data_IF_438809513419
#
_entry.id   IF_438809513419
#
_cell.length_a   1.000
_cell.length_b   1.000
_cell.length_c   1.000
_cell.angle_alpha   90.00
_cell.angle_beta   90.00
_cell.angle_gamma   90.00
#
_symmetry.space_group_name_H-M   'P 1'
#
loop_
_entity.id
_entity.type
_entity.pdbx_description
1 polymer ?
#
# COMPACT_ATOMS: atom_id res chain seq x y z
N UNK A 1 59.89 -17.48 -20.67
CA UNK A 1 58.50 -17.35 -19.98
C UNK A 1 58.45 -15.54 -19.19
N UNK A 2 58.23 -15.58 -21.01
CA UNK A 2 58.09 -13.55 -20.62
C UNK A 2 57.16 -13.28 -19.63
N UNK A 3 57.33 -12.23 -18.47
CA UNK A 3 56.75 -11.69 -17.57
C UNK A 3 55.03 -11.28 -18.09
N UNK A 4 53.96 -12.78 -18.04
CA UNK A 4 53.06 -12.26 -17.65
C UNK A 4 52.59 -11.16 -17.24
N UNK A 5 52.15 -9.86 -17.39
CA UNK A 5 51.75 -8.53 -16.60
C UNK A 5 50.36 -8.62 -16.75
N UNK A 6 49.73 -8.32 -15.70
CA UNK A 6 48.70 -8.07 -15.39
C UNK A 6 48.10 -6.64 -15.50
N UNK A 7 47.26 -5.92 -16.46
CA UNK A 7 46.64 -4.65 -17.17
C UNK A 7 46.17 -4.51 -15.63
N UNK A 8 46.53 -2.99 -15.20
CA UNK A 8 45.81 -2.20 -14.11
C UNK A 8 45.92 -0.94 -14.50
N UNK A 9 46.12 -0.50 -15.30
CA UNK A 9 46.27 0.88 -15.39
C UNK A 9 46.42 1.16 -17.33
N UNK A 10 45.64 2.10 -18.12
CA UNK A 10 45.77 2.83 -19.35
C UNK A 10 46.42 2.48 -20.17
N UNK A 11 47.83 2.69 -19.60
CA UNK A 11 48.79 2.94 -19.98
C UNK A 11 49.28 1.60 -20.10
N UNK A 12 49.50 0.49 -19.41
CA UNK A 12 49.73 -0.95 -19.40
C UNK A 12 48.68 -1.39 -20.86
N UNK A 13 47.39 -0.81 -20.68
CA UNK A 13 46.31 -1.13 -21.55
C UNK A 13 46.11 -0.85 -23.13
N UNK A 14 47.18 1.05 -23.43
CA UNK A 14 48.11 1.07 -24.51
C UNK A 14 49.22 0.15 -25.03
N UNK A 15 49.45 -0.39 -24.39
CA UNK A 15 51.05 -0.88 -24.13
C UNK A 15 50.16 -2.33 -25.27
N UNK A 16 49.31 -3.25 -24.33
CA UNK A 16 48.90 -4.90 -24.57
C UNK A 16 48.16 -4.52 -25.71
N UNK A 17 47.63 -3.19 -26.66
CA UNK A 17 46.96 -3.27 -27.18
C UNK A 17 48.00 -3.03 -28.72
N UNK A 18 49.17 -2.13 -28.67
CA UNK A 18 49.80 -1.83 -29.57
C UNK A 18 51.12 -3.33 -29.81
N UNK A 19 51.31 -3.99 -28.66
CA UNK A 19 51.68 -5.09 -28.97
C UNK A 19 50.33 -6.59 -29.81
N UNK A 20 49.17 -6.16 -28.61
CA UNK A 20 48.75 -7.13 -30.03
C UNK A 20 48.60 -7.00 -31.60
N UNK A 21 48.22 -5.76 -32.03
CA UNK A 21 48.53 -5.14 -32.93
C UNK A 21 49.28 -5.41 -33.54
N UNK A 22 50.70 -5.51 -33.60
CA UNK A 22 51.74 -5.72 -34.04
C UNK A 22 52.35 -7.53 -33.96
N UNK A 23 52.00 -8.41 -33.53
CA UNK A 23 51.79 -9.15 -33.15
C UNK A 23 50.38 -9.74 -34.57
N UNK A 24 49.28 -9.17 -34.52
CA UNK A 24 48.71 -9.81 -35.49
C UNK A 24 49.30 -9.45 -37.14
N UNK A 25 49.55 -8.20 -37.35
CA UNK A 25 50.45 -7.99 -38.46
C UNK A 25 51.72 -9.17 -38.53
N UNK A 26 52.16 -9.32 -37.59
CA UNK A 26 52.97 -10.76 -38.24
C UNK A 26 52.87 -11.65 -38.22
N UNK A 27 51.45 -11.71 -39.08
CA UNK A 27 50.80 -13.33 -39.27
C UNK A 27 50.97 -14.19 -38.45
N UNK A 28 51.62 -14.66 -37.54
CA UNK A 28 52.37 -15.45 -36.72
C UNK A 28 51.35 -17.48 -37.38
N UNK A 29 52.04 -18.04 -37.18
CA UNK A 29 51.81 -19.75 -37.70
C UNK A 29 50.74 -20.07 -36.20
N UNK A 30 49.88 -20.72 -36.82
CA UNK A 30 49.05 -21.08 -35.52
C UNK A 30 49.95 -22.43 -34.71
N UNK A 31 49.44 -22.16 -33.25
CA UNK A 31 50.53 -22.53 -32.39
C UNK A 31 51.94 -22.17 -31.97
N UNK A 32 52.15 -21.13 -32.37
CA UNK A 32 53.34 -20.54 -32.20
C UNK A 32 53.34 -19.87 -30.82
N UNK A 33 54.41 -19.37 -30.18
CA UNK A 33 54.13 -18.89 -28.70
C UNK A 33 53.87 -17.48 -29.07
N UNK A 34 53.60 -16.82 -30.41
CA UNK A 34 53.25 -15.55 -30.44
C UNK A 34 51.81 -15.47 -30.91
N UNK A 35 51.22 -16.98 -31.36
CA UNK A 35 49.77 -17.28 -31.81
C UNK A 35 49.36 -17.12 -29.82
N UNK A 36 50.13 -18.25 -29.13
CA UNK A 36 49.93 -18.16 -27.55
C UNK A 36 49.70 -16.72 -27.48
N UNK A 37 50.33 -15.58 -27.64
CA UNK A 37 50.99 -14.25 -26.50
C UNK A 37 49.47 -13.64 -27.08
N UNK A 38 49.10 -13.88 -28.78
CA UNK A 38 47.54 -12.81 -29.08
C UNK A 38 46.34 -13.55 -28.07
N UNK A 39 46.43 -14.55 -27.93
CA UNK A 39 45.62 -14.99 -27.34
C UNK A 39 45.20 -14.93 -25.83
N UNK A 40 46.52 -14.69 -24.98
CA UNK A 40 46.61 -14.46 -23.84
C UNK A 40 46.52 -12.64 -23.80
N UNK A 41 47.09 -12.18 -24.70
CA UNK A 41 46.86 -10.84 -24.57
C UNK A 41 45.64 -10.39 -24.76
N UNK A 42 44.35 -10.53 -25.75
CA UNK A 42 43.51 -10.66 -26.09
C UNK A 42 42.17 -11.08 -24.92
N UNK A 43 42.59 -11.78 -24.08
CA UNK A 43 42.06 -12.53 -22.84
C UNK A 43 42.35 -11.30 -21.54
N UNK A 44 43.33 -10.87 -21.31
CA UNK A 44 43.75 -9.58 -20.62
C UNK A 44 43.48 -8.51 -21.22
N UNK A 45 42.99 -8.21 -22.15
CA UNK A 45 42.61 -6.68 -22.35
C UNK A 45 41.00 -6.78 -22.41
N UNK A 46 40.38 -7.97 -22.51
CA UNK A 46 39.35 -8.20 -22.51
C UNK A 46 38.54 -8.23 -20.81
N UNK A 47 39.21 -8.67 -19.83
CA UNK A 47 39.14 -8.70 -18.62
C UNK A 47 39.18 -7.45 -18.32
N UNK A 48 40.46 -6.08 -18.68
CA UNK A 48 40.49 -5.09 -18.43
C UNK A 48 39.36 -4.25 -18.99
N UNK A 49 38.80 -4.55 -20.05
CA UNK A 49 38.04 -3.57 -20.92
C UNK A 49 36.51 -3.76 -20.20
N UNK A 50 36.31 -4.88 -19.84
CA UNK A 50 35.09 -5.18 -18.65
C UNK A 50 35.21 -4.23 -17.45
N UNK A 51 36.40 -4.43 -16.93
CA UNK A 51 36.19 -3.88 -15.13
C UNK A 51 36.63 -2.61 -15.91
N UNK A 52 37.45 -1.88 -16.70
CA UNK A 52 37.39 -0.34 -16.68
C UNK A 52 36.21 0.43 -17.38
N UNK A 53 35.78 0.07 -18.76
CA UNK A 53 34.74 0.77 -19.50
C UNK A 53 34.00 -0.31 -19.99
N UNK A 54 33.08 -0.82 -18.66
CA UNK A 54 31.88 -1.35 -18.49
C UNK A 54 30.75 -1.04 -19.79
N UNK A 55 30.25 -1.59 -20.65
CA UNK A 55 29.36 -1.63 -21.56
C UNK A 55 28.32 -1.28 -20.93
N UNK A 56 27.77 0.53 -20.71
CA UNK A 56 26.73 0.39 -19.99
C UNK A 56 25.49 0.43 -21.17
N UNK A 57 24.22 -0.15 -20.43
CA UNK A 57 22.89 0.22 -21.14
C UNK A 57 23.15 1.45 -22.10
N UNK A 58 22.67 1.31 -23.51
CA UNK A 58 22.53 2.73 -23.71
C UNK A 58 21.27 3.66 -23.22
N UNK A 59 21.89 4.98 -23.01
CA UNK A 59 20.45 5.93 -21.75
C UNK A 59 19.24 5.64 -22.83
N UNK A 60 18.47 5.80 -22.40
CA UNK A 60 16.60 5.25 -22.92
C UNK A 60 17.02 6.79 -23.73
N UNK A 61 17.48 7.82 -23.76
CA UNK A 61 17.25 9.18 -24.25
C UNK A 61 18.37 9.11 -25.44
N UNK A 62 19.35 8.34 -25.37
CA UNK A 62 19.76 8.54 -26.20
C UNK A 62 19.61 7.02 -27.47
N UNK A 63 19.28 6.08 -26.95
CA UNK A 63 18.48 4.86 -27.56
C UNK A 63 17.29 6.20 -28.32
N UNK A 64 16.18 6.59 -27.93
CA UNK A 64 15.38 7.24 -28.91
C UNK A 64 16.19 8.19 -29.48
N UNK A 65 17.42 9.01 -29.07
CA UNK A 65 17.82 10.01 -30.12
C UNK A 65 18.56 9.06 -31.26
N UNK A 66 18.81 8.01 -31.16
CA UNK A 66 19.47 7.11 -32.13
C UNK A 66 18.63 6.32 -33.15
N UNK A 67 17.62 6.32 -32.56
CA UNK A 67 16.11 6.24 -33.52
C UNK A 67 16.09 7.46 -34.41
N UNK A 68 15.58 8.50 -33.76
CA UNK A 68 15.40 9.70 -34.37
C UNK A 68 15.90 9.84 -35.47
N UNK A 69 17.38 9.83 -35.16
CA UNK A 69 18.34 9.66 -36.55
C UNK A 69 18.30 9.30 -37.60
N UNK A 70 18.28 8.10 -37.60
CA UNK A 70 18.17 6.59 -38.53
C UNK A 70 16.90 6.50 -39.09
N UNK A 71 15.65 7.19 -38.38
CA UNK A 71 14.79 7.15 -39.01
C UNK A 71 13.80 9.10 -39.60
N UNK A 72 15.09 10.21 -39.54
CA UNK A 72 15.04 10.91 -40.08
C UNK A 72 14.16 11.81 -39.39
N UNK A 73 13.51 11.26 -38.14
CA UNK A 73 12.88 11.82 -36.94
C UNK A 73 12.92 13.44 -36.24
N UNK A 74 12.14 14.67 -36.19
CA UNK A 74 11.93 15.39 -35.23
C UNK A 74 11.79 15.14 -33.85
N UNK A 75 11.42 16.32 -33.39
CA UNK A 75 10.72 16.21 -31.82
C UNK A 75 9.42 16.47 -31.93
N UNK A 76 8.97 16.81 -33.05
CA UNK A 76 7.36 16.69 -33.47
C UNK A 76 7.07 15.65 -33.30
N UNK A 77 7.47 14.59 -34.31
CA UNK A 77 7.32 13.33 -34.61
C UNK A 77 6.95 12.15 -33.30
N UNK A 78 7.50 13.05 -32.25
CA UNK A 78 7.73 12.19 -31.00
C UNK A 78 6.36 12.56 -30.04
N UNK A 79 5.89 13.87 -30.44
CA UNK A 79 4.21 14.02 -29.76
C UNK A 79 3.18 12.70 -30.03
N UNK A 80 3.35 12.12 -30.84
CA UNK A 80 2.48 10.62 -31.01
C UNK A 80 2.84 9.71 -29.89
N UNK A 81 4.49 9.74 -29.18
CA UNK A 81 4.66 8.71 -28.00
C UNK A 81 4.65 9.29 -26.87
N UNK A 82 5.07 10.22 -26.72
CA UNK A 82 5.51 11.26 -25.14
C UNK A 82 4.69 11.89 -24.81
N UNK A 83 3.27 12.31 -26.03
CA UNK A 83 2.27 13.39 -25.40
C UNK A 83 2.93 15.19 -26.06
N UNK A 84 2.44 16.06 -25.21
CA UNK A 84 2.70 17.43 -25.75
C UNK A 84 4.01 17.69 -26.30
N UNK A 85 4.40 18.54 -27.06
CA UNK A 85 5.65 19.15 -27.31
C UNK A 85 6.61 19.97 -25.93
N UNK A 86 6.29 20.21 -25.37
CA UNK A 86 6.90 20.62 -24.13
C UNK A 86 7.54 19.59 -23.37
N UNK A 87 6.21 18.08 -23.37
CA UNK A 87 6.83 17.04 -22.87
C UNK A 87 7.96 16.32 -23.12
N UNK A 88 7.68 16.46 -24.73
CA UNK A 88 8.71 15.23 -25.34
C UNK A 88 10.05 16.54 -25.26
N UNK A 89 10.49 17.79 -24.91
CA UNK A 89 11.82 18.52 -24.96
C UNK A 89 12.00 17.88 -23.64
N UNK A 90 11.09 18.45 -22.05
CA UNK A 90 11.62 17.57 -21.07
C UNK A 90 12.13 16.17 -21.22
N UNK A 91 11.51 15.10 -21.68
CA UNK A 91 12.16 14.02 -21.76
C UNK A 91 13.49 14.11 -22.41
N UNK A 92 13.61 14.55 -23.16
CA UNK A 92 14.81 14.49 -24.28
C UNK A 92 15.96 15.34 -23.63
N UNK A 93 15.58 15.53 -22.97
CA UNK A 93 16.84 16.70 -21.65
C UNK A 93 16.75 16.21 -20.48
N UNK A 94 16.13 14.64 -20.05
CA UNK A 94 16.58 14.39 -19.03
C UNK A 94 15.58 15.19 -17.92
N UNK A 95 14.47 15.89 -17.77
CA UNK A 95 14.46 16.67 -16.73
C UNK A 95 13.10 15.89 -16.20
N UNK A 96 12.25 15.08 -17.11
CA UNK A 96 11.03 14.08 -17.35
C UNK A 96 11.59 12.70 -17.52
N UNK A 97 11.44 11.73 -16.43
CA UNK A 97 11.38 10.53 -16.78
C UNK A 97 9.94 10.10 -17.71
N UNK A 98 10.49 9.08 -18.40
CA UNK A 98 9.58 8.50 -19.46
C UNK A 98 8.52 7.30 -18.54
N UNK A 99 7.06 7.88 -18.87
CA UNK A 99 6.33 6.83 -18.22
C UNK A 99 6.43 5.68 -18.81
N UNK A 100 5.64 3.80 -18.06
CA UNK A 100 5.53 2.61 -19.32
C UNK A 100 4.80 3.02 -20.05
N UNK A 101 3.59 4.02 -20.29
CA UNK A 101 2.61 4.37 -21.06
C UNK A 101 3.87 4.96 -22.73
N UNK A 102 4.65 5.92 -22.41
CA UNK A 102 5.20 6.13 -23.03
C UNK A 102 6.19 5.10 -23.75
N UNK A 103 6.89 4.49 -22.80
CA UNK A 103 7.66 3.37 -23.31
C UNK A 103 7.03 2.14 -23.92
N UNK A 104 6.05 1.97 -23.61
CA UNK A 104 5.41 0.86 -24.74
C UNK A 104 4.94 1.29 -25.99
N UNK A 105 4.37 2.50 -25.99
CA UNK A 105 4.29 3.81 -26.84
C UNK A 105 5.29 3.58 -28.07
N UNK A 106 6.57 4.10 -27.29
CA UNK A 106 7.93 3.97 -28.20
C UNK A 106 8.36 2.87 -28.41
N UNK A 107 7.85 1.48 -27.70
CA UNK A 107 8.61 0.28 -28.27
C UNK A 107 8.21 -0.13 -29.07
N UNK A 108 6.28 -0.03 -29.31
CA UNK A 108 5.84 -0.30 -30.55
C UNK A 108 5.83 0.54 -31.38
N UNK A 109 6.09 1.96 -31.57
CA UNK A 109 6.02 2.78 -32.60
C UNK A 109 7.24 2.65 -33.22
N UNK A 110 8.59 3.18 -32.80
CA UNK A 110 9.67 2.81 -32.97
C UNK A 110 10.88 1.97 -33.12
N UNK A 111 9.95 0.39 -32.09
CA UNK A 111 10.77 -0.59 -32.55
C UNK A 111 12.29 -0.54 -31.50
N UNK A 112 11.72 0.36 -30.26
CA UNK A 112 13.17 0.39 -28.92
C UNK A 112 12.69 -0.98 -28.33
N UNK A 113 13.61 -1.82 -28.15
CA UNK A 113 13.65 -2.70 -26.52
C UNK A 113 12.98 -1.83 -25.31
N UNK A 114 11.59 -2.79 -25.03
CA UNK A 114 11.58 -2.25 -23.60
C UNK A 114 12.55 -1.97 -22.42
N UNK A 115 13.39 -3.38 -22.50
CA UNK A 115 14.07 -3.55 -21.33
C UNK A 115 15.56 -2.10 -21.52
N UNK A 116 15.27 -1.67 -22.83
CA UNK A 116 16.44 -0.62 -22.76
C UNK A 116 15.97 1.04 -22.23
N UNK A 117 14.52 0.91 -22.25
CA UNK A 117 13.79 1.85 -21.76
C UNK A 117 13.26 1.98 -20.67
N UNK A 118 13.29 1.17 -19.64
CA UNK A 118 13.12 0.84 -18.54
C UNK A 118 14.02 1.27 -17.25
N UNK A 119 14.34 2.02 -16.77
CA UNK A 119 15.68 2.33 -15.90
C UNK A 119 15.44 1.93 -14.63
N UNK A 120 14.06 2.57 -14.21
CA UNK A 120 13.65 2.60 -12.54
C UNK A 120 13.36 1.49 -12.23
N UNK A 121 13.73 0.54 -10.61
CA UNK A 121 13.35 -0.53 -10.12
C UNK A 121 11.88 -0.58 -10.16
N UNK A 122 11.51 0.34 -10.04
CA UNK A 122 9.58 1.02 -10.23
C UNK A 122 8.98 0.80 -11.42
N UNK A 123 9.82 0.54 -12.60
CA UNK A 123 9.24 0.75 -13.35
C UNK A 123 9.36 -0.93 -14.31
N UNK A 124 10.51 -1.70 -13.79
CA UNK A 124 10.71 -2.95 -13.82
C UNK A 124 9.65 -3.72 -12.61
N UNK A 125 9.30 -3.41 -11.79
CA UNK A 125 8.11 -4.48 -11.04
C UNK A 125 6.67 -3.88 -11.60
N UNK A 126 6.46 -3.14 -12.01
CA UNK A 126 5.11 -2.21 -12.47
C UNK A 126 5.21 -2.76 -13.76
N UNK A 127 5.96 -3.16 -14.37
CA UNK A 127 6.03 -4.25 -15.87
C UNK A 127 5.69 -5.43 -15.67
N UNK A 128 6.36 -5.94 -14.77
CA UNK A 128 6.32 -7.65 -14.40
C UNK A 128 4.70 -7.87 -14.04
N UNK A 129 4.32 -6.64 -13.35
CA UNK A 129 3.12 -7.28 -12.22
C UNK A 129 1.36 -7.10 -13.14
N UNK A 130 0.59 -8.02 -12.98
CA UNK A 130 -0.38 -8.05 -13.41
C UNK A 130 -1.34 -7.26 -13.12
N UNK A 131 -1.38 -5.77 -12.84
CA UNK A 131 -1.80 -5.01 -11.91
C UNK A 131 -2.55 -4.17 -12.88
N UNK A 132 -4.01 -3.86 -13.05
CA UNK A 132 -4.51 -2.52 -13.51
C UNK A 132 -4.88 -2.09 -12.86
N UNK A 133 -3.14 -0.42 -13.49
CA UNK A 133 -3.20 0.34 -12.45
C UNK A 133 -4.15 1.87 -13.29
N UNK A 134 -5.14 1.23 -13.83
CA UNK A 134 -6.29 2.69 -14.04
C UNK A 134 -7.59 1.99 -13.48
N UNK A 135 -7.48 0.86 -13.01
CA UNK A 135 -8.72 0.59 -11.70
C UNK A 135 -8.90 1.09 -10.28
N UNK A 136 -7.46 1.34 -9.73
CA UNK A 136 -7.64 2.43 -8.98
C UNK A 136 -8.09 3.57 -8.87
N UNK A 137 -8.63 4.34 -7.67
CA UNK A 137 -9.51 5.47 -7.85
C UNK A 137 -8.68 6.64 -7.50
N UNK A 138 -7.88 7.31 -8.40
CA UNK A 138 -6.52 7.72 -8.62
C UNK A 138 -6.97 9.11 -8.33
N UNK A 139 -8.21 9.37 -8.86
CA UNK A 139 -9.01 10.79 -8.28
C UNK A 139 -8.97 11.50 -7.12
N UNK A 140 -9.48 10.11 -5.93
CA UNK A 140 -9.96 10.12 -4.90
C UNK A 140 -8.56 10.18 -4.47
N UNK A 141 -7.57 9.20 -4.78
CA UNK A 141 -6.02 9.28 -4.03
C UNK A 141 -5.71 10.40 -4.10
N UNK A 142 -5.45 10.99 -5.16
CA UNK A 142 -5.03 12.60 -5.19
C UNK A 142 -5.38 13.67 -4.69
N UNK A 143 -6.69 13.75 -4.12
CA UNK A 143 -7.21 14.85 -3.56
C UNK A 143 -7.44 14.13 -2.17
N UNK A 144 -7.15 13.38 -1.70
CA UNK A 144 -6.72 12.82 -0.43
C UNK A 144 -5.13 12.59 -0.02
N UNK A 145 -4.36 12.90 -1.17
CA UNK A 145 -2.48 13.45 -0.53
C UNK A 145 -2.33 11.73 -0.59
N UNK A 146 -2.66 10.80 -1.33
CA UNK A 146 -1.85 9.53 -1.22
C UNK A 146 -0.39 9.40 -1.60
N UNK A 147 -0.03 10.49 -2.73
CA UNK A 147 0.97 10.14 -3.88
C UNK A 147 1.93 11.51 -2.95
N UNK A 148 2.63 10.90 -2.06
CA UNK A 148 3.68 12.06 -1.81
C UNK A 148 4.96 12.69 -2.89
N UNK A 149 4.69 14.26 -2.93
CA UNK A 149 5.46 14.91 -3.57
C UNK A 149 5.11 14.93 -5.07
N UNK A 150 4.04 14.53 -5.74
CA UNK A 150 2.87 14.54 -6.86
C UNK A 150 1.97 15.67 -6.34
N UNK A 151 2.68 16.47 -7.38
CA UNK A 151 2.14 17.89 -7.54
C UNK A 151 0.86 17.82 -8.89
N UNK A 152 1.35 17.11 -9.83
CA UNK A 152 0.37 17.47 -11.08
C UNK A 152 -0.91 17.40 -11.12
N UNK A 153 -1.18 17.51 -12.45
CA UNK A 153 -2.86 17.00 -12.87
C UNK A 153 -3.56 15.92 -12.59
N UNK A 154 -4.62 15.63 -12.70
CA UNK A 154 -5.19 13.82 -12.82
C UNK A 154 -5.10 13.67 -14.12
N UNK A 155 -4.75 14.01 -14.92
CA UNK A 155 -3.81 14.08 -16.72
C UNK A 155 -2.47 13.27 -16.80
N UNK A 156 -2.05 14.16 -15.67
CA UNK A 156 -0.26 13.84 -15.40
C UNK A 156 -0.26 12.02 -14.88
N UNK A 157 -1.03 12.07 -13.74
CA UNK A 157 -1.67 11.14 -12.54
C UNK A 157 -1.66 10.02 -13.74
N UNK A 158 -3.10 10.29 -14.87
CA UNK A 158 -3.26 8.91 -15.57
C UNK A 158 -1.48 8.52 -16.33
N UNK A 159 -0.95 9.11 -16.98
CA UNK A 159 0.19 9.02 -17.51
C UNK A 159 1.27 8.21 -16.89
N UNK A 160 1.40 8.55 -15.43
CA UNK A 160 2.54 8.08 -14.81
C UNK A 160 1.81 6.92 -13.62
N UNK A 161 0.56 6.11 -14.00
CA UNK A 161 0.11 5.61 -12.95
C UNK A 161 0.79 4.48 -12.33
N UNK A 162 0.82 3.78 -13.19
CA UNK A 162 1.72 2.60 -12.89
C UNK A 162 3.29 2.84 -12.00
N UNK A 163 4.08 3.65 -12.27
CA UNK A 163 5.26 4.36 -11.61
C UNK A 163 4.39 4.70 -10.26
N UNK A 164 3.29 5.88 -9.99
CA UNK A 164 2.77 6.47 -8.80
C UNK A 164 2.02 5.24 -8.01
N UNK A 165 1.61 4.42 -8.33
CA UNK A 165 0.74 3.53 -7.86
C UNK A 165 2.15 2.21 -7.07
N UNK A 166 2.81 1.70 -7.91
CA UNK A 166 4.02 1.08 -7.98
C UNK A 166 4.42 1.69 -6.41
N UNK A 167 5.23 3.31 -6.48
CA UNK A 167 5.53 3.76 -5.67
C UNK A 167 4.90 3.44 -4.43
N UNK A 168 3.48 3.78 -4.25
CA UNK A 168 2.34 4.07 -2.98
C UNK A 168 2.31 2.34 -2.95
N UNK A 169 2.46 1.68 -3.49
CA UNK A 169 2.07 -0.10 -3.05
C UNK A 169 3.73 -0.20 -2.10
N UNK A 170 4.64 -0.17 -3.02
CA UNK A 170 5.81 -0.09 -2.32
C UNK A 170 6.54 0.47 -1.02
N UNK A 171 5.69 1.74 -0.65
CA UNK A 171 5.59 2.26 0.38
C UNK A 171 5.47 1.02 1.65
N UNK A 172 4.63 0.15 1.96
CA UNK A 172 4.39 -1.02 2.88
C UNK A 172 5.12 -2.25 2.29
N UNK A 173 5.94 -3.15 3.30
CA UNK A 173 6.68 -4.53 3.09
C UNK A 173 5.81 -5.24 2.18
N UNK A 174 4.49 -5.37 2.79
CA UNK A 174 3.69 -6.30 2.64
C UNK A 174 2.60 -5.87 1.06
N UNK A 175 2.70 -4.43 0.12
CA UNK A 175 1.55 -3.40 -0.02
C UNK A 175 1.52 -4.46 -1.62
N UNK A 176 2.14 -4.86 -2.67
CA UNK A 176 2.02 -5.51 -3.60
C UNK A 176 1.33 -7.03 -2.90
N UNK A 177 1.50 -7.77 -2.28
CA UNK A 177 0.62 -9.22 -1.62
C UNK A 177 -0.73 -8.53 -0.80
N UNK A 178 -0.99 -7.80 -0.79
CA UNK A 178 -2.12 -6.80 0.03
C UNK A 178 -3.35 -6.68 -1.06
N UNK A 179 -2.97 -7.47 -2.45
CA UNK A 179 -3.51 -7.69 -3.25
C UNK A 179 -5.21 -8.33 -2.77
N UNK A 180 -5.74 -7.86 -3.23
CA UNK A 180 -7.43 -8.77 -2.56
C UNK A 180 -7.19 -9.76 -2.60
N UNK A 181 -6.96 -10.61 -1.74
CA UNK A 181 -6.45 -11.91 -1.29
C UNK A 181 -8.46 -12.30 -1.56
N UNK A 182 -8.57 -12.87 -2.88
CA UNK A 182 -10.07 -13.21 -3.55
C UNK A 182 -10.70 -14.33 -2.18
N UNK A 183 -11.47 -13.11 -1.77
CA UNK A 183 -12.58 -13.96 -0.83
C UNK A 183 -12.70 -14.90 0.21
N UNK A 184 -11.83 -14.81 0.90
CA UNK A 184 -11.41 -16.33 2.09
C UNK A 184 -11.86 -15.83 3.08
N UNK A 185 -12.47 -14.71 3.35
CA UNK A 185 -14.34 -14.96 4.18
C UNK A 185 -15.37 -14.95 3.06
N UNK A 186 -16.73 -15.59 3.67
CA UNK A 186 -17.13 -15.98 2.75
C UNK A 186 -18.36 -14.58 2.64
N UNK A 187 -17.92 -13.09 1.71
CA UNK A 187 -18.46 -12.15 2.08
C UNK A 187 -18.94 -11.51 0.50
N UNK A 188 -18.53 -12.22 -0.18
CA UNK A 188 -19.16 -11.90 -1.80
C UNK A 188 -20.46 -12.99 -2.25
N UNK A 189 -20.74 -13.65 -1.35
CA UNK A 189 -22.51 -14.16 -2.31
C UNK A 189 -22.74 -14.11 -1.16
N UNK A 190 -23.58 -13.10 -0.91
CA UNK A 190 -25.41 -12.53 -0.78
C UNK A 190 -25.73 -11.60 -0.57
N UNK A 191 -26.98 -10.91 -1.40
CA UNK A 191 -27.69 -9.98 -1.02
C UNK A 191 -27.69 -8.31 -0.85
N UNK A 192 -27.04 -8.07 -1.28
CA UNK A 192 -27.42 -6.28 -2.04
C UNK A 192 -26.14 -6.50 -3.27
N UNK A 193 -26.77 -5.50 -4.18
CA UNK A 193 -26.36 -5.55 -5.58
C UNK A 193 -24.83 -4.59 -5.48
N UNK A 194 -24.52 -4.42 -4.33
CA UNK A 194 -23.13 -3.25 -4.48
C UNK A 194 -21.94 -3.97 -4.52
N UNK A 195 -21.45 -4.50 -5.47
CA UNK A 195 -20.19 -4.44 -6.03
C UNK A 195 -18.63 -3.73 -5.29
N UNK A 196 -18.35 -4.71 -4.50
CA UNK A 196 -16.92 -3.50 -4.02
C UNK A 196 -15.90 -3.65 -5.00
N UNK A 197 -15.13 -2.52 -5.03
CA UNK A 197 -13.81 -2.19 -5.65
C UNK A 197 -12.69 -3.16 -4.98
N UNK A 198 -12.71 -3.63 -5.39
CA UNK A 198 -10.77 -4.46 -5.08
C UNK A 198 -10.09 -3.39 -5.10
N UNK A 199 -9.61 -2.15 -5.80
CA UNK A 199 -8.64 -1.84 -6.30
C UNK A 199 -8.73 -0.94 -4.93
N UNK A 200 -9.84 -0.30 -4.84
CA UNK A 200 -10.24 0.42 -3.88
C UNK A 200 -9.72 0.23 -2.30
N UNK A 201 -10.32 -0.52 -2.44
CA UNK A 201 -9.85 -1.62 -1.06
C UNK A 201 -8.37 -1.75 -0.59
N UNK A 202 -7.94 -2.15 -1.60
CA UNK A 202 -6.43 -2.75 -1.38
C UNK A 202 -5.68 -0.87 -1.37
N UNK A 203 -6.29 0.13 -1.84
CA UNK A 203 -5.74 1.52 -1.76
C UNK A 203 -5.85 1.90 -0.37
N UNK A 204 -7.31 1.56 0.36
CA UNK A 204 -7.40 2.11 1.98
C UNK A 204 -6.59 0.83 2.83
N UNK A 205 -6.09 -0.22 2.29
CA UNK A 205 -5.43 -1.15 3.06
C UNK A 205 -3.91 -0.74 3.29
N UNK A 206 -3.22 0.06 2.35
CA UNK A 206 -2.15 0.21 2.15
C UNK A 206 -2.28 1.78 2.90
N UNK A 207 -2.80 2.74 2.21
CA UNK A 207 -2.90 3.99 3.17
C UNK A 207 -3.18 3.77 4.82
N UNK A 208 -3.81 2.51 5.79
CA UNK A 208 -3.79 2.39 6.80
C UNK A 208 -2.36 2.52 7.42
N UNK A 209 -2.25 1.19 6.54
CA UNK A 209 -0.30 0.70 7.01
C UNK A 209 0.40 1.72 6.96
N UNK A 210 0.55 3.05 6.20
CA UNK A 210 1.44 4.04 5.77
C UNK A 210 1.43 4.69 7.40
N UNK A 211 -0.08 5.19 7.66
CA UNK A 211 -0.39 5.91 9.02
C UNK A 211 0.23 4.93 10.04
N UNK A 212 0.08 3.63 10.20
CA UNK A 212 0.20 3.20 10.98
C UNK A 212 1.98 2.73 11.09
N UNK A 213 2.61 3.31 10.27
CA UNK A 213 4.19 2.84 10.13
C UNK A 213 4.63 4.36 10.21
N UNK A 214 4.07 5.25 9.97
CA UNK A 214 4.22 6.62 10.78
C UNK A 214 4.75 6.81 12.56
N UNK A 215 3.19 6.16 13.33
CA UNK A 215 2.98 6.05 14.26
C UNK A 215 4.08 5.26 15.22
N UNK A 216 4.97 5.49 16.27
CA UNK A 216 6.14 5.09 17.30
C UNK A 216 4.86 4.06 18.39
N UNK A 217 5.02 2.59 18.46
CA UNK A 217 4.01 2.27 20.00
C UNK A 217 5.03 2.43 21.21
N UNK A 218 4.85 2.62 22.30
CA UNK A 218 5.81 2.56 22.93
C UNK A 218 5.39 0.90 23.57
N UNK A 219 5.27 0.00 23.47
CA UNK A 219 5.38 -1.11 23.64
C UNK A 219 4.58 -1.89 22.74
N UNK A 220 5.47 -3.16 22.60
CA UNK A 220 4.86 -4.59 22.11
C UNK A 220 3.84 -5.34 22.30
N UNK A 221 3.15 -5.87 21.47
CA UNK A 221 1.74 -6.27 22.06
C UNK A 221 1.91 -7.56 22.28
N UNK A 222 1.78 -8.20 23.27
CA UNK A 222 1.10 -9.39 23.99
C UNK A 222 -0.27 -9.78 23.94
N UNK A 223 0.14 -11.47 22.91
CA UNK A 223 -1.01 -12.22 22.90
C UNK A 223 -1.50 -12.52 23.79
N UNK A 224 -3.22 -12.60 24.16
CA UNK A 224 -3.98 -12.38 25.06
C UNK A 224 -4.34 -11.35 25.89
N UNK A 225 -3.84 -10.22 25.48
CA UNK A 225 -4.34 -9.12 26.33
C UNK A 225 -5.32 -8.74 26.03
N UNK A 226 -6.12 -8.74 25.13
CA UNK A 226 -7.48 -8.23 24.80
C UNK A 226 -8.32 -9.58 25.11
N UNK A 227 -9.31 -9.29 25.71
CA UNK A 227 -10.17 -10.19 26.63
C UNK A 227 -11.42 -9.17 26.90
N UNK A 228 -12.35 -9.93 27.42
CA UNK A 228 -13.77 -9.23 27.31
C UNK A 228 -13.37 -8.20 28.66
N UNK A 229 -12.80 -9.09 29.88
CA UNK A 229 -12.32 -7.73 30.64
C UNK A 229 -11.67 -6.41 30.51
N UNK A 230 -11.01 -6.93 29.55
CA UNK A 230 -9.52 -5.42 29.34
C UNK A 230 -10.47 -4.77 28.30
N UNK A 231 -11.60 -5.39 27.36
CA UNK A 231 -12.62 -4.86 26.78
C UNK A 231 -13.79 -3.65 27.33
N UNK A 232 -14.11 -4.55 28.35
CA UNK A 232 -14.86 -4.06 29.25
C UNK A 232 -14.15 -2.42 29.97
N UNK A 233 -13.22 -2.45 30.22
CA UNK A 233 -12.15 -1.34 31.24
C UNK A 233 -12.01 -0.35 30.03
N UNK A 234 -11.90 -1.46 28.56
CA UNK A 234 -11.52 0.29 27.47
C UNK A 234 -13.02 0.99 26.96
N UNK A 235 -13.53 0.17 27.03
CA UNK A 235 -15.63 0.81 26.67
C UNK A 235 -15.41 2.01 28.25
N UNK A 236 -15.16 1.61 29.42
CA UNK A 236 -15.14 2.72 30.34
C UNK A 236 -14.78 4.05 30.18
N UNK A 237 -13.62 4.52 29.12
CA UNK A 237 -13.12 5.52 28.72
C UNK A 237 -14.39 6.06 27.92
N UNK A 238 -14.92 5.75 27.53
CA UNK A 238 -15.85 6.77 26.60
C UNK A 238 -17.13 7.10 27.93
N UNK A 239 -17.05 6.95 28.91
CA UNK A 239 -17.34 7.99 29.78
C UNK A 239 -16.93 9.48 29.69
N UNK A 240 -15.91 9.47 29.20
CA UNK A 240 -15.24 10.93 29.40
C UNK A 240 -15.64 11.30 28.15
N UNK A 241 -15.63 12.83 27.93
CA UNK A 241 -16.04 13.37 26.48
C UNK A 241 -14.48 13.65 25.46
N UNK A 242 -13.65 12.97 26.33
CA UNK A 242 -12.34 13.21 25.54
C UNK A 242 -11.72 10.69 25.43
N UNK A 243 -13.20 10.15 25.58
CA UNK A 243 -13.07 8.79 25.62
C UNK A 243 -12.76 8.38 23.98
N UNK A 244 -12.89 8.67 23.43
CA UNK A 244 -12.03 8.23 21.75
C UNK A 244 -10.52 8.43 21.68
N UNK A 245 -10.14 9.64 22.06
CA UNK A 245 -8.52 10.05 21.91
C UNK A 245 -7.64 8.80 23.46
N UNK A 246 -8.40 9.04 24.09
CA UNK A 246 -7.93 8.60 25.31
C UNK A 246 -8.15 6.55 24.71
N UNK A 247 -8.95 6.33 24.14
CA UNK A 247 -8.69 4.78 23.43
C UNK A 247 -7.70 4.51 22.73
N UNK A 248 -7.65 5.41 21.44
CA UNK A 248 -6.09 5.64 21.08
C UNK A 248 -4.94 5.56 21.58
N UNK A 249 -4.76 6.31 23.07
CA UNK A 249 -3.27 6.16 24.07
C UNK A 249 -3.33 4.70 24.79
N UNK A 250 -4.84 4.39 24.92
CA UNK A 250 -5.12 3.10 25.49
C UNK A 250 -4.51 2.08 25.00
N UNK A 251 -4.58 1.82 23.43
CA UNK A 251 -4.44 0.76 22.74
C UNK A 251 -3.04 0.95 22.10
N UNK A 252 -2.41 2.53 22.10
CA UNK A 252 -1.29 2.92 21.80
C UNK A 252 -0.18 1.59 23.02
N UNK A 253 -0.24 2.14 24.08
CA UNK A 253 0.16 1.59 25.76
C UNK A 253 0.47 0.08 25.34
N UNK A 254 -0.48 -0.80 25.23
CA UNK A 254 -0.85 -2.11 24.75
C UNK A 254 -0.21 -2.29 23.52
N UNK A 255 0.24 -1.90 22.53
CA UNK A 255 0.86 -2.19 21.55
C UNK A 255 0.25 -2.47 20.35
N UNK A 256 -1.03 -1.77 20.42
CA UNK A 256 -2.24 -2.12 19.20
C UNK A 256 -2.28 -0.41 18.15
N UNK A 257 -2.12 -0.69 17.09
CA UNK A 257 -2.57 0.29 16.87
C UNK A 257 -4.10 1.29 16.47
N UNK A 258 -4.64 1.89 16.44
CA UNK A 258 -5.66 2.73 16.17
C UNK A 258 -5.86 3.41 15.06
N UNK A 259 -6.01 3.23 13.95
CA UNK A 259 -6.10 3.83 12.66
C UNK A 259 -7.26 4.61 12.19
N UNK A 260 -7.26 5.81 11.87
CA UNK A 260 -8.51 6.10 11.29
C UNK A 260 -8.47 6.52 9.77
N UNK A 261 -9.32 6.02 8.61
CA UNK A 261 -8.92 6.63 7.56
C UNK A 261 -10.14 6.06 6.97
N UNK A 262 -10.63 7.41 5.96
CA UNK A 262 -12.00 7.56 5.65
C UNK A 262 -12.23 6.35 4.61
N UNK A 263 -13.48 5.67 3.98
CA UNK A 263 -13.78 4.70 3.33
C UNK A 263 -13.77 5.39 2.26
N UNK A 264 -12.94 4.57 0.67
CA UNK A 264 -13.33 5.01 -0.51
C UNK A 264 -14.56 4.40 -0.97
N UNK A 265 -14.76 5.71 -2.04
CA UNK A 265 -15.86 4.96 -2.85
C UNK A 265 -16.17 3.36 -3.18
N UNK A 266 -16.67 3.08 -3.24
CA UNK A 266 -17.44 1.26 -2.84
C UNK A 266 -17.06 0.58 -2.26
N UNK A 267 -16.44 0.81 -0.83
CA UNK A 267 -15.52 0.14 -0.27
C UNK A 267 -16.82 -0.92 0.77
N UNK A 268 -17.48 -0.29 1.54
CA UNK A 268 -18.87 -0.09 2.03
C UNK A 268 -18.19 -0.11 3.83
N UNK A 269 -16.68 -0.05 3.72
CA UNK A 269 -15.80 -0.78 5.12
C UNK A 269 -16.59 0.28 6.25
N UNK A 270 -17.13 -0.47 7.75
CA UNK A 270 -16.60 0.31 9.05
C UNK A 270 -15.23 0.02 9.22
N UNK A 271 -14.37 -1.43 9.45
CA UNK A 271 -12.85 -1.38 10.02
C UNK A 271 -12.78 -2.56 9.62
N UNK A 272 -11.25 -2.43 9.98
CA UNK A 272 -10.90 -4.01 9.51
C UNK A 272 -9.48 -4.00 10.61
N UNK A 273 -9.04 -5.25 10.48
CA UNK A 273 -7.91 -5.81 11.30
C UNK A 273 -6.69 -6.52 10.90
N UNK A 274 -5.64 -6.29 11.07
CA UNK A 274 -4.40 -6.67 10.57
C UNK A 274 -3.72 -7.05 11.58
N UNK A 275 -2.68 -7.99 11.24
CA UNK A 275 -1.53 -7.86 12.87
C UNK A 275 -0.39 -7.23 11.77
N UNK A 276 0.71 -6.37 11.68
CA UNK A 276 1.78 -6.16 11.33
C UNK A 276 3.14 -7.02 11.15
N UNK A 277 4.47 -7.14 10.02
CA UNK A 277 4.73 -7.72 10.61
C UNK A 277 6.23 -7.72 11.66
N UNK A 278 5.90 -6.59 12.42
CA UNK A 278 6.20 -5.94 13.85
C UNK A 278 5.71 -7.04 14.84
N UNK A 279 4.77 -7.62 14.33
CA UNK A 279 3.42 -8.42 15.40
C UNK A 279 2.87 -8.10 16.54
N UNK A 280 2.92 -6.25 15.82
CA UNK A 280 1.64 -5.57 16.27
C UNK A 280 0.23 -5.33 15.96
N UNK A 281 -1.09 -5.49 16.33
CA UNK A 281 -2.08 -5.55 15.97
C UNK A 281 -2.54 -3.91 15.26
N UNK A 282 -3.49 -3.71 13.61
CA UNK A 282 -3.54 -2.45 13.65
C UNK A 282 -5.11 -2.37 13.26
N UNK A 283 -5.46 -1.68 14.29
CA UNK A 283 -7.42 -1.67 13.87
C UNK A 283 -7.28 -0.53 13.32
N UNK A 284 -8.01 -0.13 12.05
CA UNK A 284 -9.00 0.64 11.62
C UNK A 284 -10.12 0.39 11.42
N UNK A 285 -10.56 2.32 11.62
CA UNK A 285 -11.74 2.61 11.57
C UNK A 285 -12.09 3.67 10.51
N UNK A 286 -13.16 3.12 9.60
CA UNK A 286 -13.66 4.53 8.51
C UNK A 286 -14.27 5.41 9.44
N UNK A 287 -14.95 5.31 10.09
CA UNK A 287 -15.81 6.28 10.71
C UNK A 287 -17.27 6.35 9.86
N UNK A 288 -17.22 5.82 8.25
CA UNK A 288 -18.41 5.90 7.61
C UNK A 288 -20.16 6.25 8.39
N UNK A 289 -20.12 6.37 9.68
CA UNK A 289 -21.10 6.41 10.59
C UNK A 289 -20.23 7.60 11.52
N UNK A 290 -20.31 8.94 11.52
CA UNK A 290 -20.12 10.08 12.11
C UNK A 290 -20.96 9.73 13.64
N UNK A 291 -20.50 9.02 14.63
CA UNK A 291 -21.81 8.47 15.73
C UNK A 291 -20.63 7.57 16.81
N UNK A 292 -20.97 8.70 17.49
CA UNK A 292 -19.73 7.48 19.43
C UNK A 292 -19.95 6.25 19.14
N UNK A 293 -21.53 5.84 19.40
CA UNK A 293 -22.21 4.79 19.47
C UNK A 293 -21.67 4.00 18.52
N UNK A 294 -21.49 3.83 16.69
CA UNK A 294 -20.83 3.23 15.85
C UNK A 294 -19.21 3.16 16.14
N UNK A 295 -18.56 4.02 16.47
CA UNK A 295 -17.54 3.82 16.86
C UNK A 295 -17.03 2.84 17.66
N UNK A 296 -17.68 3.10 18.84
CA UNK A 296 -16.85 2.13 20.40
C UNK A 296 -17.62 0.47 19.67
N UNK A 297 -18.95 0.66 18.88
CA UNK A 297 -19.27 -0.65 18.53
C UNK A 297 -18.19 -1.22 17.62
N UNK A 298 -17.82 -0.69 16.44
CA UNK A 298 -16.43 -0.94 15.11
C UNK A 298 -15.40 -1.37 16.39
N UNK A 299 -15.15 -0.23 17.25
CA UNK A 299 -13.86 -0.72 17.77
C UNK A 299 -13.99 -2.10 19.04
N UNK A 300 -15.16 -2.46 19.47
CA UNK A 300 -14.97 -3.70 20.11
C UNK A 300 -15.08 -4.95 19.17
N UNK A 301 -16.13 -4.87 17.94
CA UNK A 301 -16.08 -5.66 16.83
C UNK A 301 -14.42 -6.39 16.41
N UNK A 302 -13.50 -5.13 15.85
CA UNK A 302 -12.54 -5.19 15.64
C UNK A 302 -11.19 -6.13 16.65
N UNK A 303 -11.54 -5.60 17.70
CA UNK A 303 -11.02 -5.93 19.00
C UNK A 303 -11.60 -7.29 19.56
N UNK A 304 -12.32 -7.70 19.06
CA UNK A 304 -13.44 -9.02 19.12
C UNK A 304 -12.65 -10.27 18.16
N UNK A 305 -12.68 -9.83 16.81
CA UNK A 305 -11.73 -10.80 15.68
C UNK A 305 -10.28 -10.74 16.35
N UNK A 306 -10.09 -10.03 17.21
CA UNK A 306 -8.54 -9.94 17.53
C UNK A 306 -8.10 -10.33 18.58
N UNK A 307 -9.08 -11.06 19.68
CA UNK A 307 -9.08 -12.10 20.88
C UNK A 307 -9.53 -13.28 20.19
N UNK A 308 -10.60 -13.38 19.26
CA UNK A 308 -11.25 -14.76 19.20
C UNK A 308 -10.76 -15.43 18.02
N UNK A 309 -9.78 -14.72 16.76
CA UNK A 309 -9.77 -15.10 15.70
C UNK A 309 -8.18 -14.82 14.79
N UNK A 310 -8.19 -14.70 15.41
CA UNK A 310 -6.42 -13.79 15.61
C UNK A 310 -4.99 -15.01 15.63
N UNK A 311 -4.79 -15.79 14.70
CA UNK A 311 -4.39 -16.74 14.88
C UNK A 311 -2.51 -16.99 14.35
N UNK A 312 -2.08 -15.61 14.49
CA UNK A 312 -1.05 -14.99 13.91
C UNK A 312 -0.15 -15.44 12.73
N UNK A 313 -1.24 -15.18 11.65
CA UNK A 313 -1.00 -15.29 10.10
C UNK A 313 -1.60 -13.64 9.92
N UNK A 314 -0.93 -13.46 8.51
CA UNK A 314 -0.48 -11.65 8.49
C UNK A 314 -2.10 -11.69 7.49
N UNK A 315 -3.35 -11.89 8.49
CA UNK A 315 -4.90 -12.33 7.61
C UNK A 315 -5.22 -10.68 7.90
N UNK A 316 -6.08 -10.29 6.75
CA UNK A 316 -6.98 -9.24 7.15
C UNK A 316 -8.24 -9.70 7.52
N UNK A 317 -8.92 -9.17 8.21
CA UNK A 317 -10.71 -9.34 8.64
C UNK A 317 -11.33 -7.88 8.32
N UNK A 318 -11.96 -7.47 7.20
CA UNK A 318 -12.65 -6.65 6.56
C UNK A 318 -14.37 -6.32 6.67
N UNK A 319 -15.17 -5.37 7.19
CA UNK A 319 -16.11 -6.03 7.96
C UNK A 319 -16.91 -4.26 7.13
N UNK A 320 -18.19 -4.78 6.93
CA UNK A 320 -19.37 -4.14 6.79
C UNK A 320 -20.24 -4.27 7.44
N UNK A 321 -20.63 -3.75 8.69
CA UNK A 321 -21.60 -3.82 9.87
C UNK A 321 -23.30 -4.21 9.27
N UNK A 322 -23.27 -3.31 7.94
CA UNK A 322 -24.83 -3.79 8.16
C UNK A 322 -25.34 -4.40 7.07
N UNK A 323 -23.93 -5.75 6.86
CA UNK A 323 -24.49 -6.56 6.15
C UNK A 323 -25.42 -7.58 7.00
N UNK A 324 -26.24 -8.39 5.95
CA UNK A 324 -27.23 -9.47 6.78
C UNK A 324 -26.61 -10.68 6.50
N UNK A 325 -26.74 -11.57 7.32
CA UNK A 325 -26.08 -13.10 7.46
C UNK A 325 -24.32 -13.19 7.73
N UNK A 326 -24.27 -12.75 8.61
CA UNK A 326 -22.67 -13.18 8.81
C UNK A 326 -22.17 -14.23 8.93
N UNK A 327 -20.78 -14.91 8.74
CA UNK A 327 -20.46 -16.06 9.06
C UNK A 327 -20.51 -16.52 10.50
N UNK A 328 -20.06 -17.63 11.26
CA UNK A 328 -19.98 -17.97 12.19
C UNK A 328 -19.13 -17.16 12.62
N UNK A 329 -17.94 -16.50 12.49
CA UNK A 329 -16.59 -16.05 12.70
C UNK A 329 -17.05 -14.32 13.33
N UNK A 330 -18.06 -14.03 12.33
CA UNK A 330 -18.71 -12.76 12.66
C UNK A 330 -19.80 -12.46 14.12
N UNK A 331 -20.36 -13.56 14.03
CA UNK A 331 -21.52 -14.06 14.73
C UNK A 331 -20.18 -13.77 16.52
N UNK A 332 -19.65 -14.42 16.45
CA UNK A 332 -18.96 -14.70 17.55
C UNK A 332 -18.20 -12.93 17.77
N UNK A 333 -17.46 -12.48 17.08
CA UNK A 333 -17.15 -11.16 17.02
C UNK A 333 -18.50 -10.18 17.39
N UNK A 334 -19.31 -9.94 17.23
CA UNK A 334 -20.43 -9.44 17.12
C UNK A 334 -21.12 -9.80 18.67
N UNK A 335 -20.78 -11.42 19.12
CA UNK A 335 -21.24 -11.44 20.31
C UNK A 335 -20.71 -11.15 21.48
N UNK A 336 -18.98 -11.48 21.27
CA UNK A 336 -18.48 -11.02 22.50
C UNK A 336 -18.48 -8.47 22.28
N UNK A 337 -18.38 -8.21 20.81
CA UNK A 337 -18.46 -7.16 21.29
C UNK A 337 -19.59 -6.60 21.84
N UNK A 338 -20.63 -6.70 21.52
CA UNK A 338 -21.90 -6.75 22.62
C UNK A 338 -21.78 -7.00 23.86
N UNK A 339 -21.56 -8.09 24.28
CA UNK A 339 -21.11 -8.38 25.80
C UNK A 339 -20.24 -7.35 26.23
N UNK A 340 -18.85 -7.26 25.66
CA UNK A 340 -18.17 -6.39 25.62
C UNK A 340 -18.79 -4.71 26.55
N UNK A 341 -19.27 -4.15 25.46
CA UNK A 341 -20.11 -2.97 25.91
C UNK A 341 -20.92 -2.57 26.71
N UNK A 342 -21.90 -3.77 27.25
CA UNK A 342 -23.13 -4.00 27.93
C UNK A 342 -23.27 -5.15 28.16
N UNK A 343 -22.84 -5.51 29.29
CA UNK A 343 -23.63 -7.30 29.64
C UNK A 343 -24.79 -7.33 29.42
N UNK A 344 -24.68 -9.12 29.24
CA UNK A 344 -26.58 -9.01 28.35
C UNK A 344 -27.23 -9.63 29.92
N UNK A 345 -26.69 -10.03 30.92
CA UNK A 345 -26.96 -10.06 32.07
C UNK A 345 -27.86 -8.43 32.77
N UNK A 346 -27.36 -7.66 32.44
CA UNK A 346 -27.82 -6.12 32.83
C UNK A 346 -28.24 -5.93 31.79
N UNK A 347 -28.31 -5.85 30.50
CA UNK A 347 -29.48 -5.35 29.48
C UNK A 347 -30.71 -5.82 29.39
N UNK A 348 -30.55 -7.56 29.97
CA UNK A 348 -32.26 -8.34 29.86
C UNK A 348 -32.89 -7.71 30.94
N UNK A 349 -32.41 -7.28 31.97
CA UNK A 349 -33.44 -6.52 33.18
C UNK A 349 -33.70 -5.80 32.53
N UNK A 350 -33.57 -4.74 31.56
CA UNK A 350 -33.79 -3.51 31.90
C UNK A 350 -34.87 -3.36 30.63
N UNK A 351 -35.67 -2.40 31.31
CA UNK A 351 -36.74 -1.80 29.49
C UNK A 351 -36.67 -0.29 29.36
N UNK A 352 -35.89 0.56 28.35
CA UNK A 352 -35.28 1.19 28.11
C UNK A 352 -36.34 1.90 26.87
N UNK A 353 -36.80 2.63 27.31
CA UNK A 353 -38.26 3.29 27.76
C UNK A 353 -38.52 4.73 26.73
N UNK A 354 -37.72 5.33 27.46
CA UNK A 354 -37.18 6.90 27.64
C UNK A 354 -35.74 7.41 27.83
N UNK A 355 -35.78 8.43 27.88
CA UNK A 355 -33.99 9.03 27.66
C UNK A 355 -33.30 8.78 29.72
N UNK A 356 -34.72 8.60 30.34
CA UNK A 356 -34.11 8.52 31.60
C UNK A 356 -33.39 6.87 32.18
N UNK A 357 -34.14 6.04 31.71
CA UNK A 357 -33.71 4.88 31.48
C UNK A 357 -32.53 4.44 30.92
N UNK A 358 -32.23 5.40 29.47
CA UNK A 358 -30.79 5.01 29.41
C UNK A 358 -29.69 5.79 30.23
N UNK A 359 -29.76 7.26 30.76
CA UNK A 359 -28.81 7.76 31.82
C UNK A 359 -28.68 6.41 33.12
N UNK A 360 -29.50 6.38 33.63
CA UNK A 360 -29.43 5.54 34.89
C UNK A 360 -28.64 4.31 34.35
N UNK A 361 -29.10 3.38 33.46
CA UNK A 361 -28.41 2.43 33.14
C UNK A 361 -26.26 3.12 32.40
N UNK A 362 -26.66 3.47 31.95
CA UNK A 362 -25.05 4.75 31.53
C UNK A 362 -24.75 5.02 32.94
N UNK A 363 -25.09 5.55 33.91
CA UNK A 363 -24.08 5.45 35.11
C UNK A 363 -23.82 4.53 35.69
N UNK A 364 -24.84 3.38 35.78
CA UNK A 364 -24.69 1.93 36.36
C UNK A 364 -23.48 1.49 36.03
N UNK A 365 -23.29 1.89 34.59
CA UNK A 365 -22.09 0.82 33.66
C UNK A 365 -20.68 1.85 33.70
N UNK A 366 -21.17 3.52 33.74
CA UNK A 366 -19.72 4.27 33.50
C UNK A 366 -19.74 4.26 32.55
N UNK A 367 -20.41 4.56 31.43
CA UNK A 367 -20.52 4.20 29.44
C UNK A 367 -21.29 5.51 29.37
N UNK A 368 -20.46 5.77 27.70
CA UNK A 368 -21.49 6.60 27.16
C UNK A 368 -22.90 6.59 27.22
N UNK A 369 -23.98 7.31 27.55
CA UNK A 369 -25.25 7.30 27.20
C UNK A 369 -25.16 6.95 25.99
N UNK A 370 -24.46 7.21 25.19
CA UNK A 370 -24.99 6.90 23.13
C UNK A 370 -24.91 5.81 23.09
N UNK A 371 -23.74 4.70 23.45
CA UNK A 371 -23.45 3.48 23.33
C UNK A 371 -25.18 2.01 24.25
N UNK A 372 -25.62 3.39 24.75
CA UNK A 372 -26.73 2.19 25.77
C UNK A 372 -28.36 2.64 24.68
N UNK A 373 -27.87 3.65 24.13
CA UNK A 373 -28.73 4.64 23.37
C UNK A 373 -28.84 3.61 21.95
N UNK A 374 -27.81 3.73 20.96
CA UNK A 374 -26.82 2.57 20.16
C UNK A 374 -27.76 1.45 19.74
N UNK A 375 -27.41 0.77 21.06
CA UNK A 375 -27.68 -0.96 21.21
C UNK A 375 -28.88 -0.83 21.23
N UNK A 376 -29.99 0.17 22.23
CA UNK A 376 -31.35 -0.06 22.13
C UNK A 376 -32.06 0.49 20.25
N UNK A 377 -31.51 1.19 19.72
CA UNK A 377 -32.07 1.74 18.50
C UNK A 377 -32.17 0.45 17.51
N UNK A 378 -30.55 -0.32 17.61
CA UNK A 378 -30.27 -1.29 16.82
C UNK A 378 -31.28 -2.33 16.84
N UNK A 379 -30.92 -2.96 18.14
CA UNK A 379 -32.28 -3.77 18.40
C UNK A 379 -33.58 -3.80 18.26
N UNK A 380 -33.68 -2.92 18.42
CA UNK A 380 -35.66 -2.15 18.07
C UNK A 380 -35.52 -1.84 16.79
N UNK A 381 -34.90 -1.67 16.06
CA UNK A 381 -34.72 -1.10 14.99
C UNK A 381 -35.52 0.17 14.50
N UNK A 382 -35.40 0.99 15.40
CA UNK A 382 -35.66 2.12 15.61
C UNK A 382 -34.92 3.69 15.47
N UNK A 383 -34.41 3.73 14.67
CA UNK A 383 -33.43 4.96 14.52
C UNK A 383 -33.83 6.03 15.23
N UNK A 384 -35.10 6.62 14.83
CA UNK A 384 -35.67 7.34 15.62
C UNK A 384 -36.00 7.86 17.15
N UNK A 385 -35.81 6.96 18.03
CA UNK A 385 -35.92 6.48 19.51
C UNK A 385 -34.71 7.96 19.94
N UNK A 386 -35.30 8.13 20.84
CA UNK A 386 -34.79 9.21 22.01
C UNK A 386 -34.97 10.68 21.11
N UNK A 387 -35.42 10.70 19.90
CA UNK A 387 -35.25 11.68 19.39
C UNK A 387 -33.41 12.63 18.74
N UNK A 388 -33.16 13.74 18.95
CA UNK A 388 -31.69 14.20 18.66
C UNK A 388 -30.82 13.60 19.74
N UNK A 389 -31.06 13.05 21.09
CA UNK A 389 -30.59 12.81 22.06
C UNK A 389 -29.74 11.58 21.92
N UNK A 390 -28.46 12.07 22.65
CA UNK A 390 -27.48 10.42 22.64
C UNK A 390 -26.63 10.44 21.20
N UNK A 391 -26.85 11.28 20.41
CA UNK A 391 -26.25 11.51 18.65
C UNK A 391 -24.77 12.34 18.72
N UNK A 392 -23.47 12.39 19.94
CA UNK A 392 -22.40 12.79 19.77
C UNK A 392 -22.05 12.63 18.79
N UNK A 393 -21.06 12.92 17.55
CA UNK A 393 -20.22 13.04 17.00
C UNK A 393 -19.02 12.73 17.29
N UNK A 394 -18.26 11.86 16.78
CA UNK A 394 -16.74 11.29 17.09
C UNK A 394 -15.76 11.56 15.91
N UNK A 395 -15.95 12.22 14.50
CA UNK A 395 -14.95 12.75 13.90
C UNK A 395 -14.12 13.96 14.42
N UNK A 396 -14.79 14.53 15.33
CA UNK A 396 -14.09 16.02 16.27
C UNK A 396 -12.42 14.97 16.74
N UNK A 397 -12.64 14.02 17.32
CA UNK A 397 -11.35 13.56 18.05
C UNK A 397 -10.44 13.24 16.94
N UNK A 398 -10.16 12.80 16.10
CA UNK A 398 -9.26 12.50 14.93
C UNK A 398 -8.80 13.60 14.14
#
# INVERSE_FOLDING_TARGET
MNHIKLIKSEQDHEQALARLMALMEMDPEPNSIESDEIDVLAVLIEKYEEEAFPIDMPNPIEAIKFRMDQQGLTNKDLVAYIGSAPKVSEVLNGKRNLSLNMIRRLSEGLGISADVLIRSPEQKNACESEIDWYAFPLSEMRKRGYFEGFNGSLLELKEYAAEQITAFLSSVSSGFNLKPALLRSSAHLRSNDKEVDPYALWAWQVRVLQKANEEKLPANYKQGTVNLEWMQKLVSLSWSAQGASLAVEFLNKHGIHLITEQHLPKTYLDGAVCVKSDGNPVIALTLRHDRLDSFWFSLMHELAHLALHLDGNETWYLDDLDALGGSEVEQEADALAQEALIPSDLWKKKCLIDAESVRVLSEELEISPCIVAGRARHETGNHSMFGSLFRDKVRQHF
#
